data_IF_862339728353
#
_entry.id   IF_862339728353
#
_cell.length_a   1.000
_cell.length_b   1.000
_cell.length_c   1.000
_cell.angle_alpha   90.00
_cell.angle_beta   90.00
_cell.angle_gamma   90.00
#
_symmetry.space_group_name_H-M   'P 1'
#
loop_
_entity.id
_entity.type
_entity.pdbx_description
1 polymer ?
#
# COMPACT_ATOMS: atom_id res chain seq x y z
N UNK A 1 -52.28 11.11 -50.21
CA UNK A 1 -52.79 11.10 -49.08
C UNK A 1 -52.16 11.20 -47.28
N UNK A 2 -52.46 11.85 -46.49
CA UNK A 2 -51.62 11.77 -45.34
C UNK A 2 -51.84 10.71 -44.33
N UNK A 3 -50.70 10.39 -44.12
CA UNK A 3 -51.20 10.27 -41.98
C UNK A 3 -49.41 10.13 -41.88
N UNK A 4 -49.84 11.01 -40.68
CA UNK A 4 -48.39 11.42 -39.75
C UNK A 4 -48.42 10.52 -38.58
N UNK A 5 -47.70 10.00 -37.87
CA UNK A 5 -48.02 9.73 -36.89
C UNK A 5 -46.31 10.04 -35.83
N UNK A 6 -46.67 10.91 -35.19
CA UNK A 6 -45.75 11.04 -34.24
C UNK A 6 -45.69 10.24 -32.86
N UNK A 7 -44.49 10.20 -31.99
CA UNK A 7 -43.89 9.72 -30.86
C UNK A 7 -43.26 8.48 -30.90
N UNK A 8 -42.09 8.98 -30.40
CA UNK A 8 -41.17 7.28 -29.74
C UNK A 8 -39.64 7.93 -29.67
N UNK A 9 -39.75 9.32 -28.38
CA UNK A 9 -38.37 9.23 -28.04
C UNK A 9 -38.42 8.21 -26.83
N UNK A 10 -37.56 7.16 -27.28
CA UNK A 10 -37.09 6.29 -26.07
C UNK A 10 -35.40 6.54 -25.80
N UNK A 11 -35.56 7.97 -24.60
CA UNK A 11 -34.43 8.14 -24.11
C UNK A 11 -33.99 6.94 -23.30
N UNK A 12 -33.05 6.00 -23.66
CA UNK A 12 -32.63 5.22 -22.96
C UNK A 12 -31.77 5.92 -21.56
N UNK A 13 -31.82 6.14 -20.63
CA UNK A 13 -31.14 6.72 -19.65
C UNK A 13 -30.32 5.76 -18.98
N UNK A 14 -29.57 5.54 -19.47
CA UNK A 14 -28.46 4.45 -19.00
C UNK A 14 -28.30 4.94 -17.47
N UNK A 15 -28.52 4.39 -16.81
CA UNK A 15 -28.27 4.76 -15.13
C UNK A 15 -26.50 4.21 -14.92
N UNK A 16 -25.79 5.06 -15.45
CA UNK A 16 -23.99 4.71 -14.64
C UNK A 16 -24.38 4.74 -13.63
N UNK A 17 -24.44 3.73 -12.92
CA UNK A 17 -24.60 3.94 -11.46
C UNK A 17 -22.54 4.03 -10.74
N UNK A 18 -22.78 5.66 -10.89
CA UNK A 18 -21.42 5.73 -10.08
C UNK A 18 -21.35 5.48 -8.49
N UNK A 19 -20.64 4.13 -9.11
CA UNK A 19 -19.76 3.41 -7.59
C UNK A 19 -18.59 4.11 -7.61
N UNK A 20 -19.25 5.42 -7.27
CA UNK A 20 -17.82 6.19 -6.12
C UNK A 20 -17.91 5.58 -5.28
N UNK A 21 -16.66 4.93 -5.15
CA UNK A 21 -16.27 3.96 -3.46
C UNK A 21 -15.42 5.16 -3.09
N UNK A 22 -16.41 5.75 -2.06
CA UNK A 22 -15.97 6.82 -1.07
C UNK A 22 -14.79 6.28 -0.63
N UNK A 23 -13.20 7.39 -1.40
CA UNK A 23 -11.94 7.03 -0.53
C UNK A 23 -11.60 7.62 0.46
N UNK A 24 -10.98 7.49 1.04
CA UNK A 24 -10.60 8.17 2.66
C UNK A 24 -9.58 9.25 1.96
N UNK A 25 -10.23 10.04 2.09
CA UNK A 25 -9.19 11.25 2.46
C UNK A 25 -7.65 10.96 3.56
N UNK A 26 -6.12 11.20 2.74
CA UNK A 26 -4.82 10.70 3.50
C UNK A 26 -4.71 12.22 3.95
N UNK A 27 -4.19 12.05 5.13
CA UNK A 27 -3.42 13.67 5.36
C UNK A 27 -1.96 13.06 5.83
N UNK A 28 -1.08 13.92 6.53
CA UNK A 28 0.14 14.05 6.90
C UNK A 28 0.08 13.67 8.07
N UNK A 29 0.68 12.46 8.20
CA UNK A 29 1.10 11.70 10.00
C UNK A 29 2.34 12.11 10.37
N UNK A 30 3.07 12.97 10.86
CA UNK A 30 3.99 13.01 11.39
C UNK A 30 4.37 11.60 12.64
N UNK A 31 5.19 10.66 12.09
CA UNK A 31 5.78 10.21 13.23
C UNK A 31 6.94 10.04 14.14
N UNK A 32 7.28 11.36 14.84
CA UNK A 32 8.42 11.74 15.46
C UNK A 32 7.91 11.70 16.73
N UNK A 33 6.58 11.60 17.33
CA UNK A 33 6.59 11.64 18.22
C UNK A 33 5.99 9.59 18.92
N UNK A 34 6.34 9.29 17.93
CA UNK A 34 6.34 7.57 18.04
C UNK A 34 8.00 7.24 18.12
N UNK A 35 8.97 8.20 18.05
CA UNK A 35 10.48 7.55 17.71
C UNK A 35 10.84 7.46 16.16
N UNK A 36 9.83 7.46 15.26
CA UNK A 36 10.23 7.75 13.59
C UNK A 36 10.56 9.02 13.26
N UNK A 37 11.70 9.26 12.93
CA UNK A 37 11.91 10.71 12.11
C UNK A 37 11.31 10.90 10.91
N UNK A 38 10.19 10.68 10.61
CA UNK A 38 9.53 10.38 8.83
C UNK A 38 8.06 11.10 9.14
N UNK A 39 7.36 11.32 7.91
CA UNK A 39 6.08 11.60 8.21
C UNK A 39 5.77 10.95 6.83
N UNK A 40 4.47 9.83 6.80
CA UNK A 40 3.68 9.60 5.91
C UNK A 40 2.63 10.30 6.27
N UNK A 41 1.52 10.11 4.31
CA UNK A 41 0.25 10.07 4.63
C UNK A 41 -0.45 9.26 5.41
N UNK A 42 -1.60 9.05 5.74
CA UNK A 42 -2.49 8.11 6.45
C UNK A 42 -3.83 8.77 6.31
N UNK A 43 -4.90 7.63 6.88
CA UNK A 43 -6.51 8.23 6.89
C UNK A 43 -6.23 8.71 8.17
N UNK A 44 -7.68 9.54 8.28
CA UNK A 44 -7.83 10.25 9.58
C UNK A 44 -7.88 9.37 10.91
N UNK A 45 -7.68 9.49 12.21
CA UNK A 45 -7.40 8.68 13.41
C UNK A 45 -6.68 7.66 13.13
N UNK A 46 -5.91 7.25 12.05
CA UNK A 46 -5.14 5.82 12.53
C UNK A 46 -4.99 5.26 14.03
N UNK A 47 -4.95 3.60 13.86
CA UNK A 47 -4.51 3.23 14.74
C UNK A 47 -3.07 2.80 15.05
N UNK A 48 -2.17 3.46 16.07
CA UNK A 48 -0.92 3.25 15.87
C UNK A 48 -0.29 2.72 17.02
N UNK A 49 0.24 1.37 16.41
CA UNK A 49 1.05 0.52 17.57
C UNK A 49 2.94 0.64 17.68
N UNK A 50 3.36 0.54 18.75
CA UNK A 50 4.77 0.88 18.38
C UNK A 50 5.19 -0.39 19.32
N UNK A 51 6.09 -1.39 18.88
CA UNK A 51 7.21 -1.90 19.33
C UNK A 51 8.77 -1.46 19.49
N UNK A 52 9.59 -1.31 20.70
CA UNK A 52 10.97 -1.41 20.35
C UNK A 52 11.49 -2.99 20.95
N UNK A 53 12.07 -3.55 19.74
CA UNK A 53 13.06 -4.50 19.23
C UNK A 53 14.67 -4.25 19.91
N UNK A 54 15.20 -4.79 20.73
CA UNK A 54 16.68 -4.57 21.11
C UNK A 54 17.16 -3.54 19.97
N UNK A 55 17.39 -4.52 18.62
CA UNK A 55 17.61 -3.86 17.10
C UNK A 55 16.69 -3.56 16.20
N UNK A 56 15.57 -3.14 16.35
CA UNK A 56 14.30 -3.01 15.85
C UNK A 56 13.41 -2.58 16.51
N UNK A 57 12.86 -1.10 15.74
CA UNK A 57 11.54 -0.53 16.06
C UNK A 57 10.62 -0.76 15.12
N UNK A 58 9.49 -1.34 15.46
CA UNK A 58 8.46 -1.46 14.86
C UNK A 58 7.27 -0.82 15.18
N UNK A 59 6.48 0.18 14.13
CA UNK A 59 5.42 0.98 14.37
C UNK A 59 4.46 0.36 12.98
N UNK A 60 3.19 0.45 13.43
CA UNK A 60 2.18 -0.45 12.98
C UNK A 60 1.04 1.14 12.57
N UNK A 61 0.68 1.19 11.62
CA UNK A 61 -0.35 2.21 11.34
C UNK A 61 -1.70 1.32 10.54
N UNK A 62 -2.69 1.25 11.29
CA UNK A 62 -4.16 0.61 10.68
C UNK A 62 -4.86 1.47 11.04
N UNK A 63 -6.19 1.54 9.43
CA UNK A 63 -7.60 2.01 9.77
C UNK A 63 -7.95 0.90 8.81
N UNK A 64 -9.21 0.59 9.88
CA UNK A 64 -9.80 -0.70 9.45
C UNK A 64 -9.44 -1.71 8.83
N UNK A 65 -9.70 -2.73 7.57
CA UNK A 65 -9.69 -3.30 7.10
C UNK A 65 -8.49 -3.32 6.05
N UNK A 66 -8.78 -1.92 5.29
CA UNK A 66 -8.43 -1.47 3.88
C UNK A 66 -6.99 -1.06 4.25
N UNK A 67 -6.53 -0.76 5.13
CA UNK A 67 -5.14 0.51 5.54
C UNK A 67 -4.59 -0.31 6.71
N UNK A 68 -3.40 -0.93 5.99
CA UNK A 68 -2.32 -1.17 7.12
C UNK A 68 -1.08 -1.48 6.52
N UNK A 69 0.12 -0.49 7.29
CA UNK A 69 1.41 -0.29 6.96
C UNK A 69 1.89 -0.26 8.15
N UNK A 70 2.78 -1.51 7.96
CA UNK A 70 4.28 -1.52 9.21
C UNK A 70 5.19 -1.36 8.91
N UNK A 71 6.18 -0.61 9.57
CA UNK A 71 7.04 0.19 9.36
C UNK A 71 8.25 -0.53 10.59
N UNK A 72 9.27 -0.29 9.96
CA UNK A 72 10.44 -1.28 10.55
C UNK A 72 11.51 0.01 10.79
N UNK A 73 12.32 0.04 11.61
CA UNK A 73 13.50 1.06 11.83
C UNK A 73 14.75 0.63 12.69
N UNK A 74 15.74 0.52 11.95
CA UNK A 74 16.69 0.06 12.17
C UNK A 74 17.94 0.84 11.82
N UNK A 75 19.11 0.62 12.78
CA UNK A 75 20.34 1.40 12.11
C UNK A 75 20.95 1.03 10.51
N UNK A 76 21.10 1.84 10.07
CA UNK A 76 21.52 1.85 8.82
C UNK A 76 23.05 0.97 8.20
N UNK A 77 22.86 -0.16 7.65
CA UNK A 77 24.06 -1.08 7.18
C UNK A 77 24.76 -0.75 6.15
N UNK A 78 23.80 0.31 5.08
CA UNK A 78 24.81 0.87 4.19
C UNK A 78 24.23 1.60 4.00
N UNK A 79 24.06 2.43 3.07
CA UNK A 79 23.64 3.93 2.39
C UNK A 79 23.05 4.06 0.97
N UNK A 80 23.21 2.86 0.43
CA UNK A 80 22.77 2.21 -0.79
C UNK A 80 21.45 1.59 -0.49
N UNK A 81 20.47 2.26 -0.93
CA UNK A 81 19.07 1.68 -0.96
C UNK A 81 18.66 0.84 -1.76
N UNK A 82 19.10 0.80 -2.93
CA UNK A 82 18.60 -0.33 -4.05
C UNK A 82 19.35 -1.59 -3.52
N UNK A 83 20.30 -1.66 -2.68
CA UNK A 83 21.12 -2.68 -1.77
C UNK A 83 19.91 -3.62 -1.33
N UNK A 84 19.50 -2.52 -0.15
CA UNK A 84 18.49 -3.14 0.41
C UNK A 84 17.14 -3.60 0.14
N UNK A 85 16.97 -2.90 -1.13
CA UNK A 85 15.62 -3.51 -1.81
C UNK A 85 16.04 -4.46 -2.74
N UNK A 86 17.92 -4.77 -3.22
CA UNK A 86 17.38 -5.75 -3.73
C UNK A 86 17.51 -7.53 -3.05
N UNK A 87 18.00 -7.09 -1.81
CA UNK A 87 17.95 -8.15 -0.75
C UNK A 87 16.96 -8.58 -0.44
N UNK A 88 16.15 -7.78 0.25
CA UNK A 88 14.69 -7.57 0.24
C UNK A 88 13.58 -8.51 -0.78
N UNK A 89 14.02 -8.10 -2.55
CA UNK A 89 13.65 -8.39 -3.29
C UNK A 89 13.79 -9.56 -3.61
N UNK A 90 15.19 -10.89 -3.57
CA UNK A 90 15.55 -11.81 -3.28
C UNK A 90 14.47 -12.55 -2.35
N UNK A 91 14.19 -12.32 -1.53
CA UNK A 91 13.59 -12.87 -0.19
C UNK A 91 11.98 -13.11 -0.92
N UNK A 92 11.29 -11.90 -1.23
CA UNK A 92 10.30 -12.05 -1.57
C UNK A 92 9.63 -12.71 -3.05
N UNK A 93 10.96 -12.97 -3.53
CA UNK A 93 10.64 -13.64 -4.82
C UNK A 93 10.94 -15.41 -4.51
N UNK A 94 11.16 -15.66 -3.39
CA UNK A 94 11.92 -17.21 -2.74
C UNK A 94 10.18 -17.33 -2.36
N UNK A 95 9.36 -16.76 -1.98
CA UNK A 95 8.03 -16.95 -1.27
C UNK A 95 7.38 -18.06 -2.48
N UNK A 96 6.84 -19.37 -1.87
CA UNK A 96 6.49 -20.24 -2.75
C UNK A 96 4.92 -19.75 -3.72
N UNK A 97 4.62 -18.47 -2.80
CA UNK A 97 3.17 -17.89 -3.04
C UNK A 97 3.43 -16.74 -4.01
N UNK A 98 4.83 -16.03 -4.38
CA UNK A 98 4.88 -15.36 -5.37
C UNK A 98 4.92 -15.31 -6.86
N UNK A 99 4.02 -14.59 -7.26
CA UNK A 99 3.30 -15.20 -8.21
C UNK A 99 4.40 -13.86 -9.80
N UNK A 100 4.63 -12.56 -9.61
CA UNK A 100 5.09 -11.36 -10.13
C UNK A 100 5.07 -10.37 -9.28
N UNK A 101 6.07 -9.76 -10.21
CA UNK A 101 6.33 -7.90 -9.98
C UNK A 101 5.29 -7.04 -10.49
N UNK A 102 4.63 -5.94 -10.26
CA UNK A 102 3.27 -5.42 -10.28
C UNK A 102 4.06 -4.33 -10.55
N UNK A 103 4.76 -3.27 -9.61
CA UNK A 103 5.45 -2.49 -10.04
C UNK A 103 7.10 -2.74 -9.28
N UNK A 104 8.01 -2.11 -9.91
CA UNK A 104 9.56 -2.13 -9.54
C UNK A 104 10.52 -1.01 -9.61
N UNK A 105 10.32 -0.43 -9.06
CA UNK A 105 11.25 1.13 -8.56
C UNK A 105 12.97 1.02 -7.87
N UNK A 106 13.35 2.15 -7.90
CA UNK A 106 14.73 2.43 -7.19
C UNK A 106 14.51 1.87 -5.75
N UNK A 107 13.40 2.16 -4.83
CA UNK A 107 13.07 2.27 -3.60
C UNK A 107 12.20 1.52 -2.74
N UNK A 108 11.57 0.69 -4.41
CA UNK A 108 10.11 0.21 -3.68
C UNK A 108 9.84 -0.83 -4.90
N UNK A 109 8.82 -2.29 -4.29
CA UNK A 109 8.10 -3.15 -5.57
C UNK A 109 6.80 -2.66 -4.63
N UNK A 110 6.15 -3.53 -6.03
CA UNK A 110 5.04 -4.07 -5.98
C UNK A 110 4.50 -5.23 -6.31
N UNK A 111 4.42 -6.22 -5.25
CA UNK A 111 3.99 -8.15 -5.75
C UNK A 111 2.88 -8.32 -5.64
N UNK A 112 2.67 -9.43 -6.38
CA UNK A 112 1.40 -10.23 -6.45
C UNK A 112 1.85 -11.93 -5.64
N UNK A 113 0.59 -12.03 -5.00
CA UNK A 113 1.08 -13.29 -4.48
C UNK A 113 -0.66 -13.88 -4.66
N UNK A 114 -0.20 -15.64 -5.12
CA UNK A 114 -1.30 -16.60 -5.55
C UNK A 114 -1.39 -17.53 -4.25
N UNK A 115 -2.82 -17.41 -3.07
CA UNK A 115 -2.03 -18.05 -2.33
C UNK A 115 -3.11 -19.32 -2.89
N UNK A 116 -3.84 -19.46 -3.52
CA UNK A 116 -4.57 -21.07 -3.98
C UNK A 116 -4.94 -19.95 -5.60
N UNK A 117 -5.92 -21.41 -6.32
CA UNK A 117 -6.17 -21.21 -7.70
C UNK A 117 -7.62 -19.76 -7.49
N UNK A 118 -8.02 -19.03 -6.39
CA UNK A 118 -9.06 -18.17 -6.26
C UNK A 118 -8.50 -17.11 -5.67
N UNK A 119 -7.86 -17.37 -5.06
CA UNK A 119 -7.03 -15.93 -4.05
C UNK A 119 -5.72 -15.39 -4.19
N UNK A 120 -5.98 -14.53 -4.86
CA UNK A 120 -5.00 -13.54 -5.34
C UNK A 120 -5.04 -11.69 -4.16
N UNK A 121 -3.99 -11.97 -3.79
CA UNK A 121 -3.44 -10.78 -2.95
C UNK A 121 -2.16 -10.24 -3.62
N UNK A 122 -2.14 -8.92 -2.63
CA UNK A 122 -0.75 -8.53 -3.35
C UNK A 122 -0.14 -7.53 -1.81
N UNK A 123 0.83 -6.92 -2.10
CA UNK A 123 1.55 -6.84 -0.98
C UNK A 123 3.13 -5.63 -1.67
N UNK A 124 3.19 -5.07 -0.78
CA UNK A 124 4.68 -3.90 -1.29
C UNK A 124 5.76 -3.85 -0.44
N UNK A 125 6.99 -3.32 -0.53
CA UNK A 125 7.55 -2.71 0.01
C UNK A 125 8.53 -1.50 -0.24
N UNK A 126 8.94 -0.38 0.55
CA UNK A 126 9.59 0.76 0.16
C UNK A 126 10.55 0.80 1.05
N UNK A 127 11.78 1.38 0.51
CA UNK A 127 12.71 1.56 1.65
C UNK A 127 13.41 2.78 1.68
N UNK A 128 13.59 3.49 2.80
CA UNK A 128 14.12 4.71 2.99
C UNK A 128 15.62 4.26 3.53
N UNK A 129 16.21 5.15 3.24
CA UNK A 129 17.93 5.29 4.25
C UNK A 129 17.57 6.83 4.56
N UNK A 130 18.03 7.29 6.05
CA UNK A 130 17.81 8.81 6.44
C UNK A 130 18.83 8.58 7.52
N UNK A 131 19.83 9.88 7.44
CA UNK A 131 21.27 10.01 8.43
C UNK A 131 21.30 8.22 8.81
N UNK A 132 21.77 7.96 9.80
CA UNK A 132 21.93 6.64 10.54
C UNK A 132 21.12 5.45 10.30
N UNK A 133 19.81 5.50 9.84
CA UNK A 133 18.83 4.78 10.02
C UNK A 133 17.90 4.61 8.83
N UNK A 134 17.78 2.73 8.73
CA UNK A 134 16.66 2.48 7.75
C UNK A 134 15.45 2.25 8.18
N UNK A 135 14.45 2.14 7.12
CA UNK A 135 13.21 2.01 7.30
C UNK A 135 12.66 1.16 5.71
N UNK A 136 12.08 0.04 6.75
CA UNK A 136 11.67 -1.04 5.78
C UNK A 136 9.89 -0.71 5.83
N UNK A 137 9.57 0.05 5.10
CA UNK A 137 8.04 0.08 4.77
C UNK A 137 7.06 -0.81 3.79
N UNK A 138 6.17 -2.29 4.33
CA UNK A 138 5.61 -2.65 4.14
C UNK A 138 4.07 -2.76 4.27
N UNK A 139 2.97 -3.81 3.78
CA UNK A 139 1.37 -4.15 4.26
C UNK A 139 1.81 -4.57 5.50
N UNK A 140 0.50 -4.46 6.52
CA UNK A 140 0.93 -5.29 7.44
C UNK A 140 1.23 -6.31 7.63
N UNK A 141 2.12 -7.14 8.59
CA UNK A 141 1.87 -8.48 9.07
C UNK A 141 0.70 -9.32 8.95
N UNK A 142 -0.12 -8.65 8.76
CA UNK A 142 -1.61 -9.81 8.90
C UNK A 142 -2.47 -8.75 7.67
N UNK A 143 -3.47 -9.53 7.02
CA UNK A 143 -4.38 -8.81 6.30
C UNK A 143 -3.76 -9.31 4.50
N UNK A 144 -5.35 -9.33 3.71
CA UNK A 144 -5.29 -9.50 2.50
C UNK A 144 -5.66 -8.48 1.50
N UNK A 145 -5.04 -7.52 0.90
CA UNK A 145 -4.68 -6.36 0.72
C UNK A 145 -4.88 -6.98 -1.07
N UNK A 146 -5.94 -5.95 -1.88
CA UNK A 146 -6.21 -6.11 -3.20
C UNK A 146 -5.18 -4.88 -4.01
N UNK A 147 -4.80 -5.06 -4.86
CA UNK A 147 -4.29 -3.93 -5.71
C UNK A 147 -3.57 -3.07 -5.71
N UNK A 148 -5.23 -2.03 -5.49
CA UNK A 148 -5.78 -1.07 -5.22
C UNK A 148 -5.31 -0.41 -3.79
N UNK A 149 -5.53 -1.35 -2.88
CA UNK A 149 -5.18 -0.92 -1.42
C UNK A 149 -3.82 -0.64 -1.24
N UNK A 150 -3.07 -1.74 -1.86
CA UNK A 150 -1.63 -1.80 -1.40
C UNK A 150 -0.83 -0.41 -2.60
N UNK A 151 -1.25 0.03 -3.74
CA UNK A 151 -0.63 1.13 -4.43
C UNK A 151 -1.10 2.12 -3.81
N UNK A 152 -2.38 2.51 -2.96
CA UNK A 152 -2.57 3.60 -1.94
C UNK A 152 -1.93 3.91 -0.85
N UNK A 153 -1.46 2.23 -0.49
CA UNK A 153 -0.45 2.57 0.52
C UNK A 153 0.57 2.47 0.25
N UNK A 154 1.48 2.04 -0.39
CA UNK A 154 3.04 2.16 -1.52
C UNK A 154 2.61 3.47 -1.66
N UNK A 155 2.24 4.84 -2.31
CA UNK A 155 1.94 5.55 -2.45
C UNK A 155 2.18 6.75 -0.97
N UNK A 156 1.27 6.20 -0.17
CA UNK A 156 1.47 6.53 0.93
C UNK A 156 3.01 6.96 1.64
N UNK A 157 3.69 5.91 1.29
CA UNK A 157 5.15 6.13 2.19
C UNK A 157 6.09 6.69 1.25
N UNK A 158 6.16 7.16 0.01
CA UNK A 158 7.27 7.90 -0.59
C UNK A 158 7.79 8.96 0.12
#
# INVERSE_FOLDING_TARGET
MKVFRLIGWGMVLMFVWLACAKETKLSPLNLLEYGFPITIMAPDSPEIKTMDLVVQKDLTVKKGEDYYVQIFMSDAATNKVEKVKSENLEITKANPYFSKLVLDENQGYIYEMKLDSAHTVYGFKYFKIQGDKEFDFQTGLTGLFNEHQVRRMYEAVQ
#
